data_IF_263082183549
#
_entry.id   IF_263082183549
#
_cell.length_a   1.000
_cell.length_b   1.000
_cell.length_c   1.000
_cell.angle_alpha   90.00
_cell.angle_beta   90.00
_cell.angle_gamma   90.00
#
_symmetry.space_group_name_H-M   'P 1'
#
loop_
_entity.id
_entity.type
_entity.pdbx_description
1 polymer ?
#
# COMPACT_ATOMS: atom_id res chain seq x y z
N UNK A 1 20.02 8.09 10.21
CA UNK A 1 17.94 8.13 9.80
C UNK A 1 17.66 6.93 10.41
N UNK A 2 16.38 6.93 11.02
CA UNK A 2 15.57 5.65 11.35
C UNK A 2 14.27 5.22 11.10
N UNK A 3 14.66 5.69 9.66
CA UNK A 3 13.25 5.49 8.67
C UNK A 3 13.41 5.42 7.66
N UNK A 4 12.87 4.54 6.90
CA UNK A 4 13.27 4.37 5.48
C UNK A 4 11.08 4.87 4.76
N UNK A 5 11.57 5.39 3.15
CA UNK A 5 10.24 5.46 2.63
C UNK A 5 9.44 4.40 1.71
N UNK A 6 8.44 3.84 2.19
CA UNK A 6 7.90 2.87 1.75
C UNK A 6 6.18 3.19 0.88
N UNK A 7 6.08 2.91 -0.31
CA UNK A 7 5.54 2.78 -1.05
C UNK A 7 3.95 2.00 -0.66
N UNK A 8 2.90 2.87 -0.85
CA UNK A 8 1.75 2.04 -0.38
C UNK A 8 1.23 1.35 -1.40
N UNK A 9 1.51 1.69 -2.59
CA UNK A 9 1.59 1.24 -3.87
C UNK A 9 2.03 0.81 -4.48
N UNK A 10 3.27 -0.40 -4.96
CA UNK A 10 4.24 -0.14 -5.30
C UNK A 10 4.28 -0.75 -7.13
N UNK A 11 5.51 -0.04 -7.63
CA UNK A 11 5.88 -0.20 -9.01
C UNK A 11 5.15 -1.58 -9.45
N UNK A 12 6.12 -2.40 -9.02
CA UNK A 12 5.66 -4.17 -9.10
C UNK A 12 4.04 -3.96 -9.22
N UNK A 13 3.38 -4.29 -8.47
CA UNK A 13 1.80 -4.57 -7.88
C UNK A 13 0.97 -3.62 -9.20
N UNK A 14 2.04 -2.31 -9.10
CA UNK A 14 0.73 -1.33 -10.16
C UNK A 14 1.23 -1.64 -11.97
N UNK A 15 2.27 -2.57 -11.98
CA UNK A 15 2.22 -2.68 -13.33
C UNK A 15 1.59 -4.13 -13.80
N UNK A 16 0.59 -4.58 -12.77
CA UNK A 16 -0.08 -6.03 -13.33
C UNK A 16 -1.39 -5.30 -13.45
N UNK A 17 -1.97 -3.71 -13.32
CA UNK A 17 -3.10 -3.44 -13.21
C UNK A 17 -3.05 -2.40 -14.85
N UNK A 18 -3.89 -2.43 -16.01
CA UNK A 18 -4.03 -1.97 -17.10
C UNK A 18 -4.76 -0.24 -16.61
N UNK A 19 -5.46 -0.63 -15.36
CA UNK A 19 -5.92 0.83 -14.43
C UNK A 19 -4.80 1.69 -14.21
N UNK A 20 -4.02 1.32 -13.88
CA UNK A 20 -3.00 2.12 -13.17
C UNK A 20 -1.62 2.47 -14.28
N UNK A 21 -1.31 1.77 -15.78
CA UNK A 21 -0.80 2.18 -16.94
C UNK A 21 -1.62 3.62 -17.23
N UNK A 22 -3.18 3.61 -17.35
CA UNK A 22 -4.27 4.39 -17.74
C UNK A 22 -3.92 5.86 -16.80
N UNK A 23 -3.96 5.71 -15.40
CA UNK A 23 -3.65 6.48 -14.48
C UNK A 23 -2.22 7.51 -14.57
N UNK A 24 -1.15 6.37 -14.93
CA UNK A 24 0.25 6.91 -15.41
C UNK A 24 -0.14 8.21 -16.97
N UNK A 25 -0.83 7.78 -17.97
CA UNK A 25 -1.00 8.41 -18.87
C UNK A 25 -1.71 9.81 -18.62
N UNK A 26 -2.33 9.67 -17.68
CA UNK A 26 -3.52 10.96 -17.16
C UNK A 26 -2.49 11.76 -15.77
N UNK A 27 -1.14 11.35 -15.87
CA UNK A 27 0.08 12.07 -15.18
C UNK A 27 -0.22 11.71 -13.92
N UNK A 28 -0.44 10.69 -13.63
CA UNK A 28 -0.47 10.35 -12.14
C UNK A 28 1.23 9.64 -12.11
N UNK A 29 1.82 10.03 -11.19
CA UNK A 29 3.60 9.67 -10.33
C UNK A 29 3.15 9.04 -9.47
N UNK A 30 3.27 7.74 -9.85
CA UNK A 30 3.75 6.33 -8.85
C UNK A 30 4.88 6.90 -7.61
N UNK A 31 5.49 7.49 -8.01
CA UNK A 31 6.98 7.73 -7.23
C UNK A 31 6.43 9.15 -6.43
N UNK A 32 5.47 9.94 -6.55
CA UNK A 32 5.03 10.94 -5.71
C UNK A 32 4.56 10.51 -4.16
N UNK A 33 5.63 11.49 -3.56
CA UNK A 33 5.69 11.68 -1.81
C UNK A 33 4.07 11.30 -1.21
N UNK A 34 3.01 11.64 -2.03
CA UNK A 34 1.87 10.85 -1.23
C UNK A 34 1.30 9.95 -1.38
N UNK A 35 2.27 8.64 -2.27
CA UNK A 35 2.15 7.15 -2.50
C UNK A 35 3.56 6.81 -1.65
N UNK A 36 4.06 7.66 -0.29
CA UNK A 36 4.72 7.42 0.09
C UNK A 36 4.25 7.21 1.83
N UNK A 37 4.53 6.38 3.05
CA UNK A 37 5.12 6.31 4.36
C UNK A 37 6.44 6.14 5.16
N UNK A 38 6.87 6.96 5.77
CA UNK A 38 7.95 7.31 6.17
C UNK A 38 7.79 5.89 7.54
N UNK A 39 9.16 4.58 6.92
CA UNK A 39 8.30 3.52 8.44
C UNK A 39 9.66 3.65 8.85
N UNK A 40 9.84 2.81 10.39
CA UNK A 40 10.92 2.91 10.84
C UNK A 40 11.84 1.66 10.52
N UNK A 41 13.02 2.25 10.49
CA UNK A 41 14.11 0.82 10.35
C UNK A 41 15.08 0.21 11.42
N UNK A 42 14.46 0.65 12.50
CA UNK A 42 14.92 -0.50 13.91
C UNK A 42 13.73 -0.60 14.66
N UNK A 43 13.94 -1.80 15.50
CA UNK A 43 12.96 -2.07 16.35
C UNK A 43 12.34 -1.12 17.85
N UNK A 44 13.50 0.14 18.07
CA UNK A 44 13.19 0.64 19.31
C UNK A 44 12.35 1.39 18.55
N UNK A 45 12.31 2.51 17.17
CA UNK A 45 11.38 3.20 16.55
C UNK A 45 10.17 2.68 16.54
N UNK A 46 10.25 1.92 15.70
CA UNK A 46 8.87 1.05 15.73
C UNK A 46 7.94 0.67 16.86
N UNK A 47 8.56 -0.08 18.06
CA UNK A 47 7.81 0.10 19.58
C UNK A 47 7.49 1.70 20.02
N UNK A 48 8.19 2.40 19.61
CA UNK A 48 7.97 3.95 20.23
C UNK A 48 6.99 4.33 19.39
N UNK A 49 7.10 4.58 17.94
CA UNK A 49 5.96 5.01 16.88
C UNK A 49 4.69 4.07 16.88
N UNK A 50 4.39 3.29 17.22
CA UNK A 50 3.50 1.83 16.99
C UNK A 50 3.37 2.00 15.17
N UNK A 51 4.46 2.12 14.68
CA UNK A 51 4.73 2.24 13.06
C UNK A 51 5.30 0.66 12.59
N UNK A 52 4.54 0.16 11.67
CA UNK A 52 5.12 -1.16 11.26
C UNK A 52 7.34 -0.78 11.30
N UNK A 53 7.70 -2.47 10.80
CA UNK A 53 9.11 -2.10 10.97
C UNK A 53 9.32 -2.55 9.64
N UNK A 54 10.56 -1.45 9.04
CA UNK A 54 10.88 -1.71 7.66
C UNK A 54 11.61 -1.90 7.40
N UNK A 55 12.52 -3.22 7.82
CA UNK A 55 13.89 -3.43 7.70
C UNK A 55 14.33 -4.70 7.01
N UNK A 56 13.27 -5.92 6.61
CA UNK A 56 12.91 -7.12 5.75
C UNK A 56 12.54 -6.94 4.84
N UNK A 57 12.26 -8.29 4.44
CA UNK A 57 11.75 -8.99 3.34
C UNK A 57 10.18 -8.92 3.15
N UNK A 58 9.04 -8.11 2.61
CA UNK A 58 7.79 -7.73 2.44
C UNK A 58 7.67 -9.11 2.40
N UNK A 59 6.24 -9.45 3.05
CA UNK A 59 5.52 -10.45 3.04
C UNK A 59 4.94 -10.46 1.54
N UNK A 60 5.03 -11.86 0.86
CA UNK A 60 3.87 -11.63 -0.19
C UNK A 60 2.33 -11.73 0.18
N UNK A 61 1.68 -11.43 -1.08
CA UNK A 61 0.25 -11.23 -1.24
C UNK A 61 -0.50 -12.89 -0.54
N UNK A 62 0.53 -13.88 -1.16
CA UNK A 62 0.07 -15.40 -0.16
C UNK A 62 -0.29 -15.26 1.18
N UNK A 63 -0.07 -14.12 1.53
CA UNK A 63 0.28 -14.31 3.19
C UNK A 63 -0.66 -13.81 3.60
N UNK A 64 -2.03 -13.86 4.11
CA UNK A 64 -3.40 -13.16 4.84
C UNK A 64 -2.67 -12.41 6.06
N UNK A 65 -3.66 -11.23 5.56
CA UNK A 65 -2.62 -9.78 6.80
C UNK A 65 -1.39 -9.30 6.12
N UNK A 66 -0.90 -9.57 5.38
CA UNK A 66 0.29 -8.80 4.29
C UNK A 66 -0.50 -7.68 3.26
N UNK A 67 0.03 -6.47 3.55
CA UNK A 67 0.43 -5.04 2.98
C UNK A 67 -0.15 -5.69 1.61
N UNK A 68 0.84 -6.39 0.93
CA UNK A 68 0.82 -6.84 -0.63
C UNK A 68 -0.90 -7.45 -0.77
N UNK A 69 -1.45 -8.22 0.05
CA UNK A 69 -2.50 -8.68 -0.53
C UNK A 69 -3.64 -7.79 -0.36
N UNK A 70 -3.89 -6.56 0.27
CA UNK A 70 -4.65 -5.83 0.74
C UNK A 70 -3.87 -4.95 -0.73
N UNK A 71 -3.14 -4.48 -1.11
CA UNK A 71 -3.06 -4.02 -2.42
C UNK A 71 -3.86 -4.38 -3.57
N UNK A 72 -3.41 -5.82 -3.87
CA UNK A 72 -3.96 -6.54 -4.36
C UNK A 72 -5.13 -6.19 -4.79
N UNK A 73 -5.88 -6.68 -3.76
CA UNK A 73 -7.21 -6.62 -3.60
C UNK A 73 -7.92 -5.26 -3.91
N UNK A 74 -7.52 -4.13 -3.23
CA UNK A 74 -7.86 -2.80 -3.51
C UNK A 74 -7.52 -2.26 -5.38
N UNK A 75 -6.44 -2.92 -5.75
CA UNK A 75 -6.25 -2.55 -7.59
C UNK A 75 -7.26 -3.43 -8.33
N UNK A 76 -7.45 -4.58 -7.77
CA UNK A 76 -8.67 -5.58 -8.65
C UNK A 76 -10.00 -4.65 -8.41
N UNK A 77 -10.31 -4.03 -7.02
CA UNK A 77 -11.10 -3.65 -7.15
C UNK A 77 -11.27 -2.40 -8.01
N UNK A 78 -10.61 -1.07 -8.33
CA UNK A 78 -10.13 -0.72 -8.87
C UNK A 78 -10.29 -0.68 -10.65
N UNK A 79 -9.50 -1.63 -10.59
CA UNK A 79 -9.89 -2.54 -12.63
C UNK A 79 -11.61 -2.39 -12.63
N UNK A 80 -12.16 -3.43 -11.62
CA UNK A 80 -13.37 -3.63 -11.68
C UNK A 80 -14.08 -2.42 -11.95
N UNK A 81 -13.93 -1.66 -11.21
CA UNK A 81 -14.83 -0.68 -11.23
C UNK A 81 -14.66 0.48 -12.69
N UNK A 82 -13.58 0.56 -12.86
CA UNK A 82 -13.45 1.36 -13.93
C UNK A 82 -13.56 0.45 -15.41
N UNK A 83 -13.35 -1.07 -15.42
CA UNK A 83 -13.78 -1.94 -16.33
C UNK A 83 -15.58 -1.43 -16.87
N UNK A 84 -16.66 -1.32 -15.91
CA UNK A 84 -18.09 -0.80 -15.42
C UNK A 84 -18.16 0.27 -15.69
N UNK A 85 -17.34 1.49 -16.03
CA UNK A 85 -17.90 3.00 -16.27
C UNK A 85 -18.16 3.14 -14.74
N UNK A 86 -18.07 2.40 -13.54
CA UNK A 86 -18.16 3.43 -12.35
C UNK A 86 -17.53 4.00 -12.02
N UNK A 87 -16.38 4.11 -12.56
CA UNK A 87 -15.48 5.45 -12.78
C UNK A 87 -14.74 5.36 -13.97
N UNK A 88 -14.01 6.78 -14.36
CA UNK A 88 -13.62 7.17 -15.33
C UNK A 88 -12.45 7.70 -14.51
N UNK A 89 -11.40 8.43 -16.43
CA UNK A 89 -10.42 8.85 -16.05
C UNK A 89 -10.62 10.66 -15.07
N UNK A 90 -12.05 10.79 -15.28
CA UNK A 90 -11.88 12.07 -14.37
C UNK A 90 -11.72 12.09 -13.29
N UNK A 91 -12.22 10.79 -12.54
CA UNK A 91 -12.33 10.53 -10.80
C UNK A 91 -10.66 9.47 -10.88
N UNK A 92 -10.28 8.93 -11.48
CA UNK A 92 -9.27 7.81 -11.27
C UNK A 92 -8.17 8.12 -10.63
N UNK A 93 -7.65 8.90 -10.79
CA UNK A 93 -6.82 9.94 -9.73
C UNK A 93 -7.15 9.83 -8.84
N UNK A 94 -7.87 10.45 -8.41
CA UNK A 94 -8.52 10.89 -6.61
C UNK A 94 -8.77 8.94 -6.03
N UNK A 95 -9.42 8.25 -6.86
CA UNK A 95 -10.07 6.70 -6.16
C UNK A 95 -8.31 6.34 -6.26
N UNK A 96 -7.57 6.75 -6.36
CA UNK A 96 -5.93 5.74 -6.60
C UNK A 96 -5.57 6.57 -5.35
N UNK A 97 -5.47 7.69 -4.80
CA UNK A 97 -5.34 8.47 -3.30
C UNK A 97 -6.31 7.68 -2.18
N UNK A 98 -7.26 7.53 -2.43
CA UNK A 98 -8.43 6.94 -1.62
C UNK A 98 -7.88 5.77 -1.14
N UNK A 99 -7.56 5.10 -2.20
CA UNK A 99 -6.87 3.34 -2.28
C UNK A 99 -5.46 3.79 -0.97
N UNK A 100 -4.68 4.35 -1.65
CA UNK A 100 -3.52 4.96 -0.96
C UNK A 100 -3.96 5.34 0.31
N UNK A 101 -4.56 6.19 0.97
CA UNK A 101 -4.94 6.50 2.44
C UNK A 101 -5.47 5.30 3.25
N UNK A 102 -6.47 4.27 2.47
CA UNK A 102 -6.87 2.94 3.10
C UNK A 102 -5.66 2.12 3.31
N UNK A 103 -4.67 1.93 2.60
CA UNK A 103 -3.29 1.38 2.58
C UNK A 103 -2.72 1.78 3.91
N UNK A 104 -2.45 3.35 3.46
CA UNK A 104 -1.57 3.59 4.94
C UNK A 104 -2.17 3.78 5.98
N UNK A 105 -3.67 3.85 6.28
CA UNK A 105 -4.11 3.60 7.59
C UNK A 105 -4.46 2.34 7.93
N UNK A 106 -4.18 1.02 7.12
CA UNK A 106 -4.45 -0.68 7.24
C UNK A 106 -2.95 -0.84 8.03
N UNK A 107 -1.96 0.23 7.95
CA UNK A 107 -0.61 0.00 8.15
C UNK A 107 -0.12 0.77 9.48
N UNK A 108 -0.77 2.19 9.35
CA UNK A 108 -0.73 2.93 10.80
C UNK A 108 -1.69 2.01 11.78
N UNK A 109 -2.36 1.31 11.95
CA UNK A 109 -3.27 0.41 12.73
C UNK A 109 -3.12 -1.24 12.73
N UNK A 110 -1.89 -1.49 12.07
CA UNK A 110 -1.58 -2.84 12.32
C UNK A 110 -2.76 -4.03 11.73
N UNK A 111 -3.29 -3.40 11.00
CA UNK A 111 -4.38 -4.24 9.89
C UNK A 111 -4.03 -4.77 9.08
N UNK A 112 -2.51 -4.62 8.32
CA UNK A 112 -1.74 -5.54 7.53
C UNK A 112 -0.54 -5.13 7.99
N UNK A 113 0.26 -6.33 7.89
CA UNK A 113 1.63 -6.70 7.77
C UNK A 113 2.60 -6.40 6.93
N UNK A 114 3.57 -5.78 7.06
CA UNK A 114 5.02 -5.58 5.75
C UNK A 114 5.39 -7.11 5.96
N UNK A 115 6.20 -7.22 7.52
CA UNK A 115 7.03 -8.43 7.37
C UNK A 115 6.57 -9.48 8.47
N UNK A 116 6.93 -10.62 8.58
CA UNK A 116 6.88 -11.94 9.41
C UNK A 116 7.03 -11.24 10.68
N UNK A 117 8.48 -10.82 10.67
CA UNK A 117 8.71 -9.86 12.64
C UNK A 117 8.32 -8.70 12.65
N UNK A 118 7.46 -8.15 12.32
CA UNK A 118 6.73 -6.55 12.44
C UNK A 118 6.05 -7.05 14.22
N UNK A 119 6.49 -6.07 14.80
CA UNK A 119 6.55 -6.26 16.46
C UNK A 119 5.10 -6.23 17.25
N UNK A 120 4.43 -5.60 15.91
CA UNK A 120 3.14 -4.99 15.59
C UNK A 120 2.30 -6.09 15.54
N UNK A 121 2.11 -6.97 14.82
CA UNK A 121 1.51 -7.77 14.21
C UNK A 121 0.70 -9.20 14.90
N UNK A 122 -0.21 -8.59 15.26
CA UNK A 122 -1.00 -10.16 16.10
C UNK A 122 -2.15 -10.84 14.90
N UNK A 123 -2.21 -11.71 14.94
CA UNK A 123 -3.10 -12.40 14.26
C UNK A 123 -4.48 -12.21 14.86
N UNK A 124 -5.29 -11.74 14.00
CA UNK A 124 -6.87 -11.91 14.33
C UNK A 124 -7.40 -13.21 15.13
N UNK A 125 -7.58 -13.40 16.24
CA UNK A 125 -8.51 -14.58 16.86
C UNK A 125 -9.57 -14.54 16.54
#
# INVERSE_FOLDING_TARGET
>A
MNHAGHHQVSIKIAQEYPVMNRAAELGYNINRGSNGIALPTDIGTSLETGLPLHTGRHLSARHEGSADALVHREMNALQRKYDRGMIDDSNLISEIGNIEDRIRLALKTNQVRLQAADPHWKPRN
#
